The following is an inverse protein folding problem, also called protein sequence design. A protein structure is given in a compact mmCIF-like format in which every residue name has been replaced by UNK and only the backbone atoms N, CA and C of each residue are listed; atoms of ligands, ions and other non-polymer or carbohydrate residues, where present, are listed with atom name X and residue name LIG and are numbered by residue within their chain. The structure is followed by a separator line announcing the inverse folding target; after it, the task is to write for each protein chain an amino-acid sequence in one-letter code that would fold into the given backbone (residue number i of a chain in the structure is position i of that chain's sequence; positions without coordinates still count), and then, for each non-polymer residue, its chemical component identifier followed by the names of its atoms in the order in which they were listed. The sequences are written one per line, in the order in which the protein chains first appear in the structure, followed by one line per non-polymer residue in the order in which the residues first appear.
data_IF_058970360414
#
_entry.id   IF_058970360414
#
_cell.length_a   1.000
_cell.length_b   1.000
_cell.length_c   1.000
_cell.angle_alpha   90.00
_cell.angle_beta   90.00
_cell.angle_gamma   90.00
#
_symmetry.space_group_name_H-M   'P 1'
#
loop_
_entity.id
_entity.type
_entity.pdbx_description
1 polymer ?
#
# COMPACT_ATOMS: atom_id res chain seq x y z
N UNK A 1 3.70 17.59 12.31
CA UNK A 1 2.08 17.92 12.13
C UNK A 1 0.92 17.28 13.12
N UNK A 2 0.10 16.98 13.79
CA UNK A 2 -0.86 16.59 14.39
C UNK A 2 -2.05 16.20 13.80
N UNK A 3 -2.20 15.15 13.17
CA UNK A 3 -3.78 15.17 12.14
C UNK A 3 -4.51 14.10 12.87
N UNK A 4 -5.91 14.24 13.13
CA UNK A 4 -6.38 13.20 13.79
C UNK A 4 -7.13 11.65 12.70
N UNK A 5 -5.77 11.72 12.35
CA UNK A 5 -5.31 10.40 11.82
C UNK A 5 -5.49 9.01 12.40
N UNK A 6 -5.44 9.41 13.73
CA UNK A 6 -5.51 8.29 14.64
C UNK A 6 -6.50 9.09 16.00
N UNK A 7 -7.09 8.45 16.14
CA UNK A 7 -8.16 8.80 17.52
C UNK A 7 -8.20 7.45 18.12
N UNK A 8 -7.99 7.85 19.80
CA UNK A 8 -8.29 7.38 20.69
C UNK A 8 -9.81 7.02 21.10
N UNK A 9 -10.23 6.20 21.60
CA UNK A 9 -11.98 6.01 21.58
C UNK A 9 -12.62 4.68 21.39
N UNK A 10 -13.89 4.70 21.42
CA UNK A 10 -14.70 3.38 20.97
C UNK A 10 -15.60 3.42 19.69
N UNK A 11 -14.73 2.61 19.08
CA UNK A 11 -15.79 2.47 17.25
C UNK A 11 -15.68 1.19 16.95
N UNK A 12 -16.74 1.34 15.80
CA UNK A 12 -16.74 -0.16 15.30
C UNK A 12 -16.67 -0.33 14.03
N UNK A 13 -15.67 -1.26 13.80
CA UNK A 13 -14.89 -1.65 12.41
C UNK A 13 -15.97 -2.47 11.57
N UNK A 14 -15.19 -2.32 10.17
CA UNK A 14 -16.20 -2.49 9.06
C UNK A 14 -16.67 -4.87 9.77
N UNK A 15 -15.56 -5.00 10.04
CA UNK A 15 -16.07 -6.47 10.33
C UNK A 15 -17.10 -6.50 11.96
N UNK A 16 -17.58 -5.60 11.81
CA UNK A 16 -18.30 -5.46 13.37
C UNK A 16 -17.74 -5.42 14.57
N UNK A 17 -16.36 -5.35 15.22
CA UNK A 17 -15.68 -5.54 16.10
C UNK A 17 -15.49 -3.90 16.66
N UNK A 18 -15.89 -3.79 18.30
CA UNK A 18 -15.29 -2.70 18.87
C UNK A 18 -14.22 -2.63 18.77
N UNK A 19 -13.61 -1.56 18.52
CA UNK A 19 -11.78 -1.04 18.77
C UNK A 19 -11.68 0.21 19.41
N UNK A 20 -10.28 0.52 20.22
CA UNK A 20 -10.48 1.57 21.48
C UNK A 20 -9.57 2.48 20.57
N UNK A 21 -9.55 2.59 18.87
CA UNK A 21 -8.66 3.02 18.34
C UNK A 21 -9.21 3.33 16.64
N UNK A 22 -9.27 4.50 16.16
CA UNK A 22 -9.51 4.24 14.46
C UNK A 22 -8.67 4.72 13.64
N UNK A 23 -8.19 4.28 12.15
CA UNK A 23 -7.08 4.73 12.07
C UNK A 23 -7.77 5.26 10.60
N UNK A 24 -7.71 6.61 9.73
CA UNK A 24 -8.07 6.86 8.71
C UNK A 24 -7.13 7.92 8.06
N UNK A 25 -6.50 7.18 7.21
CA UNK A 25 -5.50 7.84 6.08
C UNK A 25 -6.10 8.93 5.27
N UNK A 26 -7.47 8.78 5.05
CA UNK A 26 -8.04 9.68 4.39
C UNK A 26 -8.12 11.32 4.84
N UNK A 27 -7.64 11.50 5.85
CA UNK A 27 -7.11 12.88 6.70
C UNK A 27 -6.19 13.12 6.21
N UNK A 28 -4.99 12.48 5.22
CA UNK A 28 -4.20 13.03 4.90
C UNK A 28 -4.27 13.46 3.57
N UNK A 29 -4.98 14.54 3.40
CA UNK A 29 -5.45 15.44 2.15
C UNK A 29 -5.29 16.91 1.81
N UNK A 30 -3.89 17.21 2.52
CA UNK A 30 -3.41 17.89 1.98
C UNK A 30 -2.07 17.84 1.14
N UNK A 31 -1.42 18.82 0.27
CA UNK A 31 0.53 18.72 -0.13
C UNK A 31 1.02 18.42 0.87
N UNK A 32 0.86 19.18 1.93
CA UNK A 32 1.60 19.02 2.99
C UNK A 32 1.93 18.09 3.63
N UNK A 33 0.95 17.31 3.93
CA UNK A 33 0.29 16.00 4.71
C UNK A 33 0.84 14.88 3.36
N UNK A 34 0.85 14.77 2.23
CA UNK A 34 1.44 13.69 0.93
C UNK A 34 2.71 13.97 1.33
N UNK A 35 3.37 14.76 1.04
CA UNK A 35 4.88 14.90 1.25
C UNK A 35 5.55 14.30 2.82
N UNK A 36 4.28 15.05 3.42
CA UNK A 36 5.37 13.99 4.81
C UNK A 36 5.05 12.42 5.10
N UNK A 37 3.74 12.10 4.59
CA UNK A 37 3.32 10.56 4.17
C UNK A 37 4.40 9.66 3.11
N UNK A 38 4.84 10.43 2.33
CA UNK A 38 5.52 9.86 1.35
C UNK A 38 7.02 9.40 1.68
N UNK A 39 7.48 10.81 3.08
CA UNK A 39 8.88 10.71 3.59
C UNK A 39 8.82 10.01 4.21
N UNK A 40 7.93 9.22 5.00
CA UNK A 40 7.66 8.32 6.25
C UNK A 40 7.81 6.98 5.52
N UNK A 41 6.89 6.84 4.29
CA UNK A 41 6.75 5.06 3.67
C UNK A 41 8.38 5.23 2.73
N UNK A 42 8.69 6.22 2.41
CA UNK A 42 10.14 6.54 1.61
C UNK A 42 11.53 5.87 2.79
N UNK A 43 11.02 6.59 3.98
CA UNK A 43 12.31 5.76 5.15
C UNK A 43 11.98 4.17 5.61
N UNK A 44 10.49 4.23 5.74
CA UNK A 44 10.54 2.82 5.87
C UNK A 44 11.15 1.92 5.12
N UNK A 45 11.26 2.51 3.67
CA UNK A 45 11.79 1.32 2.58
C UNK A 45 13.18 1.13 2.68
N UNK A 46 13.84 2.30 2.76
CA UNK A 46 14.94 2.62 3.37
C UNK A 46 15.64 1.91 3.95
N UNK A 47 14.70 1.77 5.75
CA UNK A 47 15.29 0.97 6.49
C UNK A 47 15.21 -0.61 6.57
N UNK A 48 14.64 -1.11 5.42
CA UNK A 48 14.30 -2.36 5.62
C UNK A 48 15.10 -2.78 3.93
N UNK A 49 14.92 -2.17 3.20
CA UNK A 49 15.78 -2.35 1.97
C UNK A 49 15.40 -3.34 1.18
N UNK A 50 14.12 -3.90 1.34
CA UNK A 50 13.56 -5.00 0.30
C UNK A 50 14.11 -4.98 -1.18
N UNK A 51 14.27 -6.03 -2.15
CA UNK A 51 14.06 -6.14 -3.18
C UNK A 51 13.56 -6.02 -4.07
N UNK A 52 13.41 -4.54 -4.25
CA UNK A 52 12.40 -3.86 -5.64
C UNK A 52 13.27 -3.31 -6.93
N UNK A 53 12.26 -3.90 -7.86
CA UNK A 53 12.45 -3.54 -9.31
C UNK A 53 11.12 -2.54 -9.61
N UNK A 54 10.05 -2.31 -8.73
CA UNK A 54 8.57 -1.81 -8.58
C UNK A 54 8.15 -1.47 -7.75
N UNK A 55 7.72 -0.26 -7.90
CA UNK A 55 6.70 -0.14 -6.58
C UNK A 55 4.81 0.25 -6.76
N UNK A 56 4.24 -0.51 -6.59
CA UNK A 56 2.92 -1.13 -6.43
C UNK A 56 1.36 -0.44 -5.87
N UNK A 57 1.21 0.58 -6.14
CA UNK A 57 0.41 1.16 -5.25
C UNK A 57 -1.43 0.97 -5.77
N UNK A 58 -2.01 -0.16 -4.77
CA UNK A 58 -3.27 -0.74 -5.22
C UNK A 58 -4.30 0.53 -5.31
N UNK A 59 -5.39 0.50 -6.69
CA UNK A 59 -6.37 1.42 -6.19
C UNK A 59 -7.46 1.24 -5.07
N UNK A 60 -7.81 2.79 -4.89
CA UNK A 60 -7.34 3.77 -4.83
C UNK A 60 -6.53 4.22 -3.93
N UNK A 61 -6.36 4.17 -3.04
CA UNK A 61 -5.35 4.59 -1.58
C UNK A 61 -3.79 4.48 -1.95
N UNK A 62 -3.53 3.13 -2.21
CA UNK A 62 -2.38 2.84 -2.88
C UNK A 62 -1.56 4.04 -3.95
N UNK A 63 -3.03 4.67 -4.85
CA UNK A 63 -2.29 5.24 -5.63
C UNK A 63 -1.47 6.81 -5.45
N UNK A 64 -2.01 7.93 -4.40
CA UNK A 64 -1.50 9.06 -3.81
C UNK A 64 -0.22 8.46 -2.87
N UNK A 65 0.05 7.16 -2.69
CA UNK A 65 0.94 6.81 -1.49
C UNK A 65 2.05 6.68 -2.42
N UNK A 66 1.69 6.01 -3.43
CA UNK A 66 3.06 5.50 -4.12
C UNK A 66 3.17 5.93 -4.62
N UNK A 67 2.32 7.24 -5.53
CA UNK A 67 3.37 8.71 -6.29
C UNK A 67 3.98 9.16 -5.17
N UNK A 68 3.86 9.81 -3.92
CA UNK A 68 4.13 10.73 -3.32
C UNK A 68 5.62 9.81 -2.22
N UNK A 69 5.46 8.40 -2.69
CA UNK A 69 6.39 7.60 -1.79
C UNK A 69 7.72 7.93 -2.80
N UNK A 70 7.50 7.28 -4.02
CA UNK A 70 8.48 7.47 -5.17
C UNK A 70 9.47 8.91 -5.50
N UNK A 71 8.46 9.88 -5.56
CA UNK A 71 8.51 11.29 -5.39
C UNK A 71 9.82 11.63 -4.31
N UNK A 72 9.59 11.12 -3.10
CA UNK A 72 10.68 11.19 -2.14
C UNK A 72 11.61 10.20 -1.61
N UNK A 73 11.70 8.81 -2.59
CA UNK A 73 12.15 7.83 -2.98
C UNK A 73 13.94 8.82 -4.11
N UNK A 74 13.44 9.24 -4.60
CA UNK A 74 14.14 10.35 -5.52
C UNK A 74 14.52 11.64 -4.96
N UNK A 75 13.89 12.08 -4.47
CA UNK A 75 14.41 13.21 -3.39
C UNK A 75 15.17 13.12 -2.62
N UNK A 76 15.07 12.45 -1.38
CA UNK A 76 15.29 12.14 -0.65
C UNK A 76 16.66 11.26 -0.17
N UNK A 77 16.72 10.44 -1.28
CA UNK A 77 17.77 9.12 -1.25
C UNK A 77 18.63 8.74 -2.42
N UNK A 78 17.63 9.65 -3.80
CA UNK A 78 18.72 9.12 -5.15
C UNK A 78 18.40 8.08 -5.26
N UNK A 79 17.00 7.32 -5.10
CA UNK A 79 16.38 6.44 -5.62
C UNK A 79 15.72 5.96 -6.15
N UNK A 80 16.02 5.94 -7.45
CA UNK A 80 14.42 6.23 -8.33
C UNK A 80 14.09 4.73 -9.18
N UNK A 81 12.92 5.06 -8.83
CA UNK A 81 12.48 3.51 -8.94
C UNK A 81 11.29 3.50 -9.91
N UNK A 82 10.53 2.53 -10.89
CA UNK A 82 9.80 2.84 -11.26
C UNK A 82 8.24 2.10 -10.86
N UNK A 83 7.15 2.93 -10.73
CA UNK A 83 5.69 2.92 -9.99
C UNK A 83 5.14 2.30 -10.82
N UNK A 84 3.98 1.55 -10.60
CA UNK A 84 2.73 0.90 -11.33
C UNK A 84 1.11 1.42 -10.08
N UNK A 85 -0.10 0.89 -10.85
CA UNK A 85 -1.14 0.99 -10.55
C UNK A 85 -2.21 0.43 -11.26
N UNK A 86 -2.76 -0.42 -10.64
CA UNK A 86 -4.58 -0.90 -11.18
C UNK A 86 -5.67 -0.28 -11.73
N UNK A 87 -6.22 -0.37 -12.26
CA UNK A 87 -7.43 0.44 -12.82
C UNK A 87 -8.51 -0.45 -12.23
N UNK A 88 -9.83 -0.10 -11.72
CA UNK A 88 -10.87 -1.16 -11.20
C UNK A 88 -11.50 -1.70 -12.22
N UNK A 89 -11.39 -1.06 -13.25
CA UNK A 89 -12.22 -0.79 -14.51
C UNK A 89 -11.38 -1.23 -15.45
N UNK A 90 -10.99 -2.06 -16.58
CA UNK A 90 -10.45 -2.62 -17.69
C UNK A 90 -11.36 -1.44 -18.63
N UNK A 91 -9.91 -0.68 -19.47
CA UNK A 91 -10.59 -0.14 -20.31
C UNK A 91 -10.53 -0.68 -22.01
N UNK A 92 -11.17 -0.44 -22.53
CA UNK A 92 -11.05 -1.12 -23.71
C UNK A 92 -10.76 -0.65 -25.02
N UNK A 93 -10.24 1.18 -25.09
CA UNK A 93 -9.55 1.69 -25.85
C UNK A 93 -8.81 2.44 -25.12
N UNK A 94 -7.95 2.81 -26.05
CA UNK A 94 -6.25 3.37 -25.76
C UNK A 94 -5.45 2.84 -25.56
N UNK A 95 -4.50 2.32 -23.85
CA UNK A 95 -3.14 2.11 -24.10
C UNK A 95 -3.72 0.64 -23.65
N UNK A 96 -5.17 0.27 -22.98
CA UNK A 96 -5.86 -0.56 -22.55
C UNK A 96 -5.13 -1.17 -21.04
N UNK A 97 -5.84 -2.31 -21.10
CA UNK A 97 -5.51 -2.93 -19.69
C UNK A 97 -5.62 -2.52 -18.64
N UNK A 98 -4.99 -3.10 -17.60
CA UNK A 98 -5.58 -2.67 -16.18
C UNK A 98 -4.89 -2.51 -15.63
N UNK A 99 -3.97 -1.94 -15.79
CA UNK A 99 -2.42 -1.28 -15.22
C UNK A 99 -1.96 0.43 -15.54
N UNK A 100 -1.60 1.09 -14.71
CA UNK A 100 -1.19 2.49 -15.65
C UNK A 100 0.57 2.46 -14.74
N UNK A 101 1.38 2.74 -15.17
CA UNK A 101 3.11 3.57 -14.82
C UNK A 101 3.44 2.36 -15.64
N UNK A 102 4.89 2.03 -15.05
CA UNK A 102 5.61 1.11 -15.71
C UNK A 102 5.30 -0.22 -15.51
N UNK A 103 5.69 -1.23 -16.56
CA UNK A 103 5.51 -2.84 -16.66
C UNK A 103 5.54 -3.16 -15.53
N UNK A 104 4.44 -4.29 -14.76
CA UNK A 104 4.53 -5.00 -13.47
C UNK A 104 5.79 -6.13 -13.65
N UNK A 105 7.32 -5.77 -13.13
CA UNK A 105 7.98 -7.09 -13.50
C UNK A 105 8.76 -7.00 -12.63
N UNK A 106 9.69 -8.12 -12.15
CA UNK A 106 10.76 -8.19 -11.03
C UNK A 106 10.00 -8.64 -9.66
N UNK A 107 10.26 -7.87 -8.92
CA UNK A 107 10.33 -7.55 -7.50
C UNK A 107 9.41 -6.30 -7.08
N UNK A 108 8.04 -6.83 -6.66
CA UNK A 108 7.03 -5.61 -6.37
C UNK A 108 7.07 -5.53 -4.77
N UNK A 109 7.36 -3.65 -4.84
CA UNK A 109 6.83 -3.86 -3.41
C UNK A 109 5.84 -3.38 -3.57
N UNK A 110 4.49 -3.42 -2.62
CA UNK A 110 3.13 -2.80 -2.60
C UNK A 110 3.10 -1.90 -1.21
N UNK A 111 2.51 -1.12 -1.76
CA UNK A 111 2.15 0.11 -0.53
C UNK A 111 0.70 0.20 -0.29
N UNK A 112 0.26 0.68 0.62
CA UNK A 112 -1.49 0.53 1.27
C UNK A 112 -1.49 1.61 2.02
N UNK A 113 -2.63 1.73 2.92
CA UNK A 113 -3.07 3.12 4.29
C UNK A 113 -2.73 1.48 5.39
N UNK A 114 -3.72 0.90 5.32
CA UNK A 114 -3.93 -0.31 6.03
C UNK A 114 -4.48 -1.04 5.84
N UNK A 115 -4.18 -2.89 6.36
CA UNK A 115 -4.71 -3.67 6.58
C UNK A 115 -6.15 -4.21 7.24
N UNK A 116 -7.07 -4.29 6.84
CA UNK A 116 -7.93 -4.97 7.41
C UNK A 116 -8.22 -5.93 6.98
N UNK A 117 -9.06 -6.97 6.29
CA UNK A 117 -9.38 -8.42 6.00
C UNK A 117 -8.08 -8.69 4.61
N UNK A 118 -7.55 -8.04 4.44
CA UNK A 118 -6.42 -8.09 3.41
C UNK A 118 -6.80 -8.47 2.37
N UNK A 119 -8.25 -8.10 1.62
CA UNK A 119 -8.65 -8.01 0.35
C UNK A 119 -8.15 -7.37 -0.55
N UNK A 120 -7.57 -6.10 -0.63
CA UNK A 120 -6.74 -5.16 -1.48
C UNK A 120 -5.37 -5.95 -1.85
N UNK A 121 -5.16 -5.98 -1.08
CA UNK A 121 -3.53 -6.65 -1.01
C UNK A 121 -3.25 -8.11 -1.79
N UNK A 122 -4.43 -8.55 -1.52
CA UNK A 122 -5.17 -10.25 -1.99
C UNK A 122 -4.95 -10.13 -3.41
N UNK A 123 -5.93 -8.88 -4.07
CA UNK A 123 -6.03 -8.64 -5.46
C UNK A 123 -5.05 -8.20 -6.38
N UNK A 124 -4.30 -7.65 -5.13
CA UNK A 124 -3.09 -7.23 -6.29
C UNK A 124 -2.03 -8.37 -5.94
N UNK A 125 -2.03 -8.98 -5.00
CA UNK A 125 -0.61 -10.68 -5.61
C UNK A 125 -1.35 -11.15 -6.31
N UNK A 126 -2.52 -11.40 -6.58
CA UNK A 126 -3.08 -11.97 -8.07
C UNK A 126 -2.69 -11.09 -9.39
N UNK A 127 -3.06 -10.12 -9.37
CA UNK A 127 -2.66 -9.03 -10.49
C UNK A 127 -0.86 -9.25 -10.80
N UNK A 128 -0.16 -8.98 -10.04
CA UNK A 128 1.52 -9.30 -9.92
C UNK A 128 1.89 -10.70 -10.35
N UNK A 129 0.75 -11.93 -9.49
CA UNK A 129 0.90 -13.39 -9.76
C UNK A 129 1.05 -13.02 -11.74
N UNK A 130 -0.21 -12.85 -12.50
CA UNK A 130 -0.67 -12.90 -13.21
C UNK A 130 -0.10 -12.09 -14.50
N UNK A 131 1.35 -11.30 -14.03
CA UNK A 131 2.40 -10.53 -14.55
C UNK A 131 3.67 -11.33 -14.67
N UNK A 132 3.58 -12.59 -14.06
CA UNK A 132 4.85 -12.77 -13.34
C UNK A 132 5.82 -12.35 -12.91
N UNK A 133 5.26 -11.68 -12.47
CA UNK A 133 6.23 -10.61 -11.20
C UNK A 133 6.24 -11.54 -10.00
N UNK A 134 6.76 -11.01 -8.94
CA UNK A 134 7.23 -11.74 -7.81
C UNK A 134 7.00 -10.48 -6.87
N UNK A 135 6.07 -10.92 -5.68
CA UNK A 135 5.74 -10.16 -4.52
C UNK A 135 6.64 -10.28 -3.48
N UNK A 136 7.79 -9.01 -3.36
CA UNK A 136 8.84 -8.96 -2.33
C UNK A 136 8.56 -8.34 -0.81
N UNK A 137 7.27 -7.14 -0.93
CA UNK A 137 7.61 -6.63 0.16
C UNK A 137 6.13 -6.24 0.61
N UNK A 138 5.31 -5.67 1.64
CA UNK A 138 4.21 -5.03 1.85
C UNK A 138 4.67 -4.10 2.46
N UNK A 139 4.40 -2.44 2.49
CA UNK A 139 4.62 -1.68 3.54
C UNK A 139 3.31 -1.08 3.44
N UNK A 140 3.09 -0.70 4.87
CA UNK A 140 2.03 -0.03 5.68
C UNK A 140 1.85 1.30 6.24
N UNK A 141 1.21 1.91 5.92
CA UNK A 141 0.95 3.01 7.45
C UNK A 141 0.71 2.18 9.06
N UNK A 142 -0.16 1.06 8.78
CA UNK A 142 -0.40 0.92 10.07
C UNK A 142 -0.66 -1.06 9.94
N UNK A 143 0.08 -1.71 10.76
CA UNK A 143 -0.77 -2.90 10.84
C UNK A 143 -0.83 -3.23 12.03
N UNK A 144 -2.57 -3.81 11.98
CA UNK A 144 -3.79 -3.63 13.06
C UNK A 144 -3.00 -5.00 14.40
N UNK A 145 -1.98 -5.53 13.58
CA UNK A 145 -1.93 -6.92 14.38
C UNK A 145 -3.02 -7.78 14.90
N UNK A 146 -4.14 -7.87 14.34
CA UNK A 146 -5.76 -8.11 14.45
C UNK A 146 -5.60 -9.61 14.12
N UNK A 147 -6.15 -10.28 14.68
CA UNK A 147 -6.55 -11.89 14.08
C UNK A 147 -7.61 -11.77 13.30
N UNK A 148 -7.68 -12.33 12.15
CA UNK A 148 -8.60 -12.24 10.87
C UNK A 148 -9.28 -14.34 11.51
N UNK A 149 -9.89 -14.62 10.19
CA UNK A 149 -11.18 -15.80 10.71
C UNK A 149 -10.03 -17.17 11.01
N UNK A 150 -8.84 -16.58 10.40
CA UNK A 150 -8.20 -18.46 10.54
C UNK A 150 -7.07 -18.35 11.48
N UNK A 151 -7.19 -17.68 13.12
CA UNK A 151 -6.59 -17.09 13.75
C UNK A 151 -4.75 -16.80 14.00
N UNK A 152 -4.63 -16.14 12.34
CA UNK A 152 -4.06 -15.41 11.16
C UNK A 152 -4.17 -13.86 11.61
N UNK A 153 -3.42 -12.92 11.91
CA UNK A 153 -3.81 -11.89 11.20
C UNK A 153 -3.46 -11.41 9.62
N UNK A 154 -3.99 -10.09 9.18
CA UNK A 154 -4.15 -10.21 7.48
C UNK A 154 -2.73 -10.44 6.82
N UNK A 155 -2.03 -9.58 7.38
CA UNK A 155 -0.21 -9.53 7.29
C UNK A 155 0.23 -11.00 7.23
N UNK A 156 -0.11 -11.72 8.41
CA UNK A 156 0.87 -13.56 8.16
C UNK A 156 0.20 -14.15 7.56
N UNK A 157 -1.53 -13.97 6.93
CA UNK A 157 -2.03 -14.46 5.87
C UNK A 157 -0.71 -14.41 4.81
N UNK A 158 -0.90 -12.96 4.58
CA UNK A 158 0.13 -12.56 3.14
C UNK A 158 1.36 -13.45 3.16
N UNK A 159 1.81 -13.11 4.59
CA UNK A 159 3.91 -13.35 4.48
C UNK A 159 3.45 -14.86 4.07
N UNK A 160 2.82 -15.70 4.65
CA UNK A 160 3.15 -17.21 4.28
C UNK A 160 3.06 -17.45 2.82
N UNK A 161 2.44 -16.87 1.82
CA UNK A 161 2.02 -16.80 0.60
C UNK A 161 3.32 -16.17 -0.33
N UNK A 162 4.25 -15.13 0.18
CA UNK A 162 5.52 -14.66 -0.34
C UNK A 162 6.25 -15.58 -0.52
#
# INVERSE_FOLDING_TARGET
MKKKALEFGEFTLKSGRKSPYFFNAGLFNTGKDLAALGHFYAQAFMDHNPACDIIFGPAYKGIPIVTTMVVALSEHYHFDKPYCFNRKEVKKHGEGGELVGSPLKGNVVIVDDVITAGTAIKESAEIIKRHKAKLSAVILSLDRQEKGEKNLSAVQEIEKKI
#
